data_IF_080462984156
#
_entry.id   IF_080462984156
#
_cell.length_a   1.000
_cell.length_b   1.000
_cell.length_c   1.000
_cell.angle_alpha   90.00
_cell.angle_beta   90.00
_cell.angle_gamma   90.00
#
_symmetry.space_group_name_H-M   'P 1'
#
loop_
_entity.id
_entity.type
_entity.pdbx_description
1 polymer ?
#
# COMPACT_ATOMS: atom_id res chain seq x y z
N UNK A 1 -21.89 12.34 -13.63
CA UNK A 1 -20.96 11.49 -12.94
C UNK A 1 -19.75 12.07 -12.99
N UNK A 2 -19.27 12.39 -11.86
CA UNK A 2 -17.54 13.08 -12.16
C UNK A 2 -17.18 11.69 -11.77
N UNK A 3 -16.17 11.54 -13.13
CA UNK A 3 -14.83 10.85 -12.61
C UNK A 3 -13.80 10.80 -12.03
N UNK A 4 -13.05 9.77 -11.54
CA UNK A 4 -12.66 10.10 -10.55
C UNK A 4 -11.33 9.91 -11.25
N UNK A 5 -10.64 11.18 -11.56
CA UNK A 5 -9.54 10.80 -12.35
C UNK A 5 -7.82 11.27 -11.63
N UNK A 6 -8.07 11.70 -10.32
CA UNK A 6 -6.92 11.79 -9.20
C UNK A 6 -6.25 10.35 -8.40
N UNK A 7 -7.10 9.12 -8.91
CA UNK A 7 -6.21 7.88 -8.12
C UNK A 7 -5.50 7.81 -9.15
N UNK A 8 -4.25 7.29 -8.49
CA UNK A 8 -2.91 6.89 -9.37
C UNK A 8 -2.67 5.24 -8.61
N UNK A 9 -1.68 4.98 -9.75
CA UNK A 9 -1.13 3.80 -8.64
C UNK A 9 0.51 3.68 -8.95
N UNK A 10 0.64 2.39 -8.27
CA UNK A 10 2.37 2.80 -7.99
C UNK A 10 2.90 1.22 -7.09
N UNK A 11 3.32 0.31 -7.97
CA UNK A 11 3.65 -0.96 -7.57
C UNK A 11 4.82 -1.31 -6.26
N UNK A 12 4.52 -1.84 -5.79
CA UNK A 12 5.88 -2.12 -4.23
C UNK A 12 6.37 -3.30 -5.27
N UNK A 13 7.57 -3.11 -4.76
CA UNK A 13 8.99 -3.95 -5.13
C UNK A 13 8.94 -5.08 -4.00
N UNK A 14 8.86 -6.60 -4.34
CA UNK A 14 8.74 -7.61 -3.38
C UNK A 14 10.09 -7.88 -2.52
N UNK A 15 10.35 -8.06 -1.05
CA UNK A 15 11.26 -7.92 -0.16
C UNK A 15 12.16 -6.26 0.01
N UNK A 16 11.04 -5.17 -0.19
CA UNK A 16 11.90 -4.06 -0.09
C UNK A 16 11.00 -3.12 -0.06
N UNK A 17 11.55 -2.10 0.23
CA UNK A 17 11.01 -0.64 0.80
C UNK A 17 10.79 0.26 -0.56
N UNK A 18 9.46 0.75 -1.06
CA UNK A 18 9.59 0.99 -2.16
C UNK A 18 8.69 2.81 -1.61
N UNK A 19 9.34 3.72 -2.13
CA UNK A 19 8.51 4.80 -2.37
C UNK A 19 7.01 5.24 -2.95
N UNK A 20 5.63 5.24 -2.81
CA UNK A 20 4.78 5.04 -3.54
C UNK A 20 4.90 6.31 -4.50
N UNK A 21 4.87 7.30 -3.43
CA UNK A 21 4.69 9.14 -3.97
C UNK A 21 5.30 9.73 -2.90
N UNK A 22 6.09 10.52 -3.43
CA UNK A 22 7.20 11.56 -2.59
C UNK A 22 6.81 12.77 -1.93
N UNK A 23 5.98 12.64 -1.78
CA UNK A 23 4.78 14.37 -1.25
C UNK A 23 3.59 13.60 -0.52
N UNK A 24 2.85 14.47 -0.10
CA UNK A 24 1.82 14.43 0.58
C UNK A 24 0.45 14.07 -0.34
N UNK A 25 0.04 12.88 0.29
CA UNK A 25 -1.20 12.20 -0.30
C UNK A 25 -1.76 11.06 0.42
N UNK A 26 -3.28 10.26 0.21
CA UNK A 26 -4.23 9.30 0.34
C UNK A 26 -3.72 8.22 0.23
N UNK A 27 -3.84 7.34 0.56
CA UNK A 27 -3.61 5.93 0.85
C UNK A 27 -5.11 5.83 0.24
N UNK A 28 -5.90 5.26 -0.74
CA UNK A 28 -7.24 4.87 -1.54
C UNK A 28 -7.35 3.31 -1.10
N UNK A 29 -6.39 2.43 -1.77
CA UNK A 29 -6.71 1.21 -1.71
C UNK A 29 -5.33 0.48 -2.01
N UNK A 30 -5.13 -0.80 -1.80
CA UNK A 30 -3.87 -1.63 -2.21
C UNK A 30 -4.54 -3.06 -2.19
N UNK A 31 -4.00 -3.38 -3.74
CA UNK A 31 -3.84 -5.00 -4.36
C UNK A 31 -2.91 -5.97 -3.96
N UNK A 32 -2.77 -6.77 -2.95
CA UNK A 32 -2.04 -7.63 -2.76
C UNK A 32 -2.13 -9.17 -3.36
N UNK A 33 -0.88 -9.73 -3.94
CA UNK A 33 -0.92 -11.18 -4.08
C UNK A 33 0.44 -11.45 -3.23
N UNK A 34 -0.02 -12.38 -2.27
CA UNK A 34 0.97 -12.49 -1.40
C UNK A 34 0.91 -14.47 -1.35
N UNK A 35 2.07 -14.15 -0.43
CA UNK A 35 2.60 -16.27 -0.17
C UNK A 35 2.40 -16.41 1.23
N UNK A 36 2.66 -17.72 1.71
CA UNK A 36 2.59 -17.72 2.93
C UNK A 36 3.52 -16.98 3.77
N UNK A 37 2.95 -16.26 4.93
CA UNK A 37 3.67 -15.14 5.93
C UNK A 37 4.04 -14.14 5.42
N UNK A 38 3.35 -13.62 4.35
CA UNK A 38 3.89 -12.42 3.80
C UNK A 38 3.33 -11.33 4.74
N UNK A 39 3.97 -10.25 4.57
CA UNK A 39 3.00 -8.90 5.12
C UNK A 39 3.43 -7.60 4.33
N UNK A 40 3.06 -6.78 4.38
CA UNK A 40 2.95 -5.24 3.82
C UNK A 40 2.14 -4.15 4.68
N UNK A 41 3.34 -3.05 4.87
CA UNK A 41 3.13 -2.30 6.16
C UNK A 41 3.66 -0.94 5.07
N UNK A 42 2.32 0.29 4.99
CA UNK A 42 2.27 1.60 4.29
C UNK A 42 3.03 2.40 5.63
N UNK A 43 4.31 3.11 5.23
CA UNK A 43 4.24 4.31 6.58
C UNK A 43 4.26 5.65 6.01
N UNK A 44 3.83 6.74 6.89
CA UNK A 44 3.83 7.94 6.34
C UNK A 44 5.19 8.56 6.94
N UNK A 45 6.09 8.63 5.22
CA UNK A 45 7.63 8.97 5.52
C UNK A 45 8.34 7.37 5.68
N UNK A 46 9.36 7.22 4.56
CA UNK A 46 10.56 6.15 4.99
C UNK A 46 10.95 6.13 6.23
N UNK A 47 10.80 5.29 6.84
CA UNK A 47 10.80 4.58 8.34
C UNK A 47 9.78 5.10 9.00
N UNK A 48 8.97 5.91 9.09
CA UNK A 48 7.77 6.46 10.00
C UNK A 48 7.10 6.04 9.94
N UNK A 49 5.56 6.54 10.89
CA UNK A 49 4.69 5.75 11.33
C UNK A 49 3.83 4.87 10.76
N UNK A 50 3.64 4.05 10.79
CA UNK A 50 2.97 2.87 10.31
C UNK A 50 1.68 3.42 9.93
N UNK A 51 1.07 3.57 9.08
CA UNK A 51 -0.39 4.17 9.02
C UNK A 51 -1.69 2.43 8.57
N UNK A 52 -0.61 1.81 8.12
CA UNK A 52 -1.97 0.30 7.55
C UNK A 52 -0.62 -0.61 7.81
N UNK A 53 -0.89 -2.27 8.15
CA UNK A 53 -0.10 -3.46 7.90
C UNK A 53 -1.72 -4.62 7.75
N UNK A 54 -1.15 -5.57 6.94
CA UNK A 54 -1.61 -6.51 6.54
C UNK A 54 -0.65 -7.49 6.58
N UNK A 55 -1.12 -8.94 7.75
CA UNK A 55 -0.23 -9.90 7.55
C UNK A 55 -0.95 -11.27 7.03
N UNK A 56 -0.61 -11.44 6.15
CA UNK A 56 -1.14 -13.11 5.45
C UNK A 56 -1.24 -14.00 6.20
N UNK A 57 -2.82 -14.84 5.75
CA UNK A 57 -2.19 -15.81 6.40
C UNK A 57 -1.75 -17.10 5.56
N UNK A 58 -1.69 -18.11 6.35
CA UNK A 58 -0.78 -19.44 5.87
C UNK A 58 -1.41 -19.75 4.65
N UNK A 59 -1.19 -19.14 3.57
CA UNK A 59 -1.81 -19.62 2.24
C UNK A 59 -1.64 -18.33 1.40
N UNK A 60 -1.39 -19.11 0.42
CA UNK A 60 -1.32 -18.26 -0.98
C UNK A 60 -2.63 -17.47 -1.20
N UNK A 61 -2.80 -16.30 -1.63
CA UNK A 61 -3.83 -15.58 -2.29
C UNK A 61 -3.38 -14.11 -2.71
N UNK A 62 -4.21 -13.66 -3.17
CA UNK A 62 -4.75 -12.02 -3.27
C UNK A 62 -5.81 -11.52 -2.45
N UNK A 63 -5.87 -10.18 -2.45
CA UNK A 63 -6.67 -9.60 -1.79
C UNK A 63 -6.77 -8.26 -2.59
N UNK A 64 -7.77 -7.62 -2.07
CA UNK A 64 -7.98 -5.99 -2.78
C UNK A 64 -8.27 -5.46 -1.57
N UNK A 65 -7.87 -4.49 -0.60
CA UNK A 65 -8.36 -3.27 0.71
C UNK A 65 -8.57 -2.74 0.01
N UNK A 66 -10.14 -2.01 0.04
CA UNK A 66 -10.20 -0.45 -0.09
C UNK A 66 -10.68 0.13 1.25
N UNK A 67 -9.59 1.46 0.92
CA UNK A 67 -9.59 2.13 2.59
C UNK A 67 -11.16 3.13 2.26
N UNK A 68 -11.39 2.57 3.53
CA UNK A 68 -12.90 4.00 4.29
C UNK A 68 -13.13 5.49 3.93
N UNK A 69 -13.76 5.88 3.57
CA UNK A 69 -13.72 7.34 3.24
C UNK A 69 -13.18 7.64 1.95
N UNK A 70 -12.25 9.32 2.46
CA UNK A 70 -11.20 9.55 1.65
C UNK A 70 -10.06 8.75 1.61
N UNK A 71 -9.61 7.74 2.12
CA UNK A 71 -8.62 6.89 2.11
C UNK A 71 -7.85 7.70 3.46
N UNK A 72 -6.44 6.81 3.64
CA UNK A 72 -5.53 7.20 4.89
C UNK A 72 -4.81 8.05 4.56
N UNK A 73 -4.64 9.43 5.32
CA UNK A 73 -3.96 10.75 4.62
C UNK A 73 -2.26 10.12 5.51
N UNK A 74 -1.64 10.72 4.62
CA UNK A 74 0.09 10.67 4.35
C UNK A 74 0.12 11.86 4.59
N UNK A 75 1.23 12.41 5.65
CA UNK A 75 1.65 14.05 5.71
C UNK A 75 3.19 13.85 4.60
N UNK A 76 4.10 12.94 4.71
CA UNK A 76 5.49 12.80 4.26
C UNK A 76 5.43 12.58 3.13
N UNK A 77 5.25 11.32 3.10
CA UNK A 77 5.21 10.07 1.77
C UNK A 77 4.57 9.20 1.76
N UNK A 78 4.05 8.59 0.93
CA UNK A 78 3.75 6.78 1.06
C UNK A 78 4.86 6.47 0.75
N UNK A 79 5.36 5.10 1.78
CA UNK A 79 6.43 4.54 1.66
C UNK A 79 5.51 2.37 1.84
N UNK A 80 6.14 2.33 0.98
CA UNK A 80 5.65 0.25 1.04
C UNK A 80 6.71 -0.25 0.98
N UNK A 81 6.83 -1.10 2.57
CA UNK A 81 7.78 -2.20 3.06
C UNK A 81 7.08 -3.48 2.84
N UNK A 82 7.42 -4.12 1.80
CA UNK A 82 6.58 -5.67 1.39
C UNK A 82 7.58 -6.77 1.51
N UNK A 83 7.40 -7.61 2.30
CA UNK A 83 8.18 -9.05 2.78
C UNK A 83 7.94 -9.52 1.10
N UNK A 84 8.94 -10.97 1.35
CA UNK A 84 9.60 -11.74 0.22
C UNK A 84 8.44 -12.27 -0.39
N UNK A 85 8.16 -12.90 -1.91
CA UNK A 85 7.52 -13.05 -2.53
C UNK A 85 6.19 -12.72 -2.59
N UNK A 86 6.40 -10.98 -2.52
CA UNK A 86 4.56 -10.60 -2.00
C UNK A 86 4.84 -9.32 -3.51
N UNK A 87 3.83 -9.01 -3.52
CA UNK A 87 3.77 -8.66 -4.83
C UNK A 87 2.78 -7.53 -4.14
N UNK A 88 2.44 -5.68 -4.60
CA UNK A 88 1.85 -4.96 -3.73
C UNK A 88 1.66 -3.85 -4.88
N UNK A 89 0.38 -3.50 -4.81
CA UNK A 89 -0.06 -2.01 -5.89
C UNK A 89 -0.62 -1.17 -5.37
N UNK A 90 -0.20 -0.05 -4.66
CA UNK A 90 -0.97 0.89 -3.89
C UNK A 90 -1.86 2.05 -4.68
N UNK A 91 -2.97 2.32 -4.81
CA UNK A 91 -3.84 3.34 -5.14
C UNK A 91 -3.81 4.18 -4.20
N UNK A 92 -3.75 5.50 -4.46
CA UNK A 92 -3.44 6.87 -4.08
C UNK A 92 -3.77 8.22 -4.61
N UNK A 93 -4.10 9.34 -4.25
CA UNK A 93 -4.71 10.48 -4.60
C UNK A 93 -4.16 11.61 -3.79
#
# INVERSE_FOLDING_TARGET
MAMQTDVKSTAAAANATTTIFGGPARIKGISISYSTGATVVLNDGTGGTARFSFTAPAAAGAIYILMPGEGIRCNTNISAVVSATTTAVVFYG
#
